data_IF_794837569788
#
_entry.id   IF_794837569788
#
_cell.length_a   1.000
_cell.length_b   1.000
_cell.length_c   1.000
_cell.angle_alpha   90.00
_cell.angle_beta   90.00
_cell.angle_gamma   90.00
#
_symmetry.space_group_name_H-M   'P 1'
#
loop_
_entity.id
_entity.type
_entity.pdbx_description
1 polymer ?
#
# COMPACT_ATOMS: atom_id res chain seq x y z
N UNK A 1 -14.07 -17.66 13.86
CA UNK A 1 -13.49 -15.85 14.11
C UNK A 1 -11.73 -16.16 13.66
N UNK A 2 -11.94 -15.33 12.15
CA UNK A 2 -10.11 -15.87 12.17
C UNK A 2 -10.08 -14.09 10.99
N UNK A 3 -10.81 -13.60 10.80
CA UNK A 3 -11.09 -11.95 10.34
C UNK A 3 -9.66 -10.71 10.68
N UNK A 4 -9.74 -10.86 12.37
CA UNK A 4 -8.64 -9.99 12.40
C UNK A 4 -7.63 -10.18 12.42
N UNK A 5 -6.72 -10.91 12.37
CA UNK A 5 -5.46 -11.64 11.99
C UNK A 5 -5.23 -11.05 10.69
N UNK A 6 -6.08 -11.38 9.49
CA UNK A 6 -5.49 -10.86 8.52
C UNK A 6 -5.44 -9.64 8.09
N UNK A 7 -5.87 -8.84 8.55
CA UNK A 7 -6.36 -7.43 8.18
C UNK A 7 -5.00 -6.64 9.08
N UNK A 8 -4.50 -7.21 9.91
CA UNK A 8 -3.34 -6.42 10.58
C UNK A 8 -2.05 -7.05 10.36
N UNK A 9 -1.76 -8.35 9.58
CA UNK A 9 -1.14 -8.79 8.51
C UNK A 9 -1.03 -7.95 7.61
N UNK A 10 -1.89 -7.79 6.98
CA UNK A 10 -1.63 -7.61 5.67
C UNK A 10 -1.27 -5.91 5.67
N UNK A 11 -1.75 -4.63 6.85
CA UNK A 11 -1.42 -3.71 7.47
C UNK A 11 -0.22 -3.46 7.63
N UNK A 12 0.36 -4.16 8.06
CA UNK A 12 1.76 -4.77 8.53
C UNK A 12 2.97 -4.38 7.22
N UNK A 13 2.40 -5.68 6.41
CA UNK A 13 2.89 -5.82 4.92
C UNK A 13 3.01 -4.68 4.00
N UNK A 14 1.47 -3.90 4.18
CA UNK A 14 1.91 -2.49 3.27
C UNK A 14 2.65 -1.79 4.13
N UNK A 15 2.64 -1.33 5.02
CA UNK A 15 3.56 -0.67 5.96
C UNK A 15 5.00 -0.67 5.95
N UNK A 16 5.60 -2.35 5.82
CA UNK A 16 6.59 -2.44 5.95
C UNK A 16 7.06 -2.09 4.29
N UNK A 17 6.27 -2.68 3.38
CA UNK A 17 6.92 -1.92 1.43
C UNK A 17 6.72 -0.63 1.37
N UNK A 18 5.51 0.13 2.19
CA UNK A 18 5.66 1.57 2.02
C UNK A 18 7.26 2.04 2.70
N UNK A 19 7.60 1.71 3.27
CA UNK A 19 8.87 1.94 4.37
C UNK A 19 10.10 1.69 3.29
N UNK A 20 10.06 0.18 2.40
CA UNK A 20 10.90 0.14 1.75
C UNK A 20 11.22 0.70 0.98
N UNK A 21 9.80 0.79 -0.11
CA UNK A 21 9.53 1.58 -1.30
C UNK A 21 9.92 3.25 -1.09
N UNK A 22 9.68 4.00 -0.09
CA UNK A 22 10.21 5.32 -0.17
C UNK A 22 11.16 5.41 0.21
N UNK A 23 12.07 6.54 -0.47
CA UNK A 23 13.35 6.95 0.07
C UNK A 23 13.31 8.44 0.79
N UNK A 24 12.32 8.87 1.24
CA UNK A 24 11.85 9.81 1.89
C UNK A 24 11.54 9.38 3.49
N UNK A 25 11.88 10.55 4.72
CA UNK A 25 11.71 10.68 5.69
C UNK A 25 9.88 9.98 5.71
N UNK A 26 9.63 9.08 5.90
CA UNK A 26 8.13 8.79 6.11
C UNK A 26 7.80 8.66 7.93
N UNK A 27 6.48 9.26 8.35
CA UNK A 27 5.99 9.97 9.35
C UNK A 27 6.17 8.08 10.16
N UNK A 28 6.31 8.82 11.37
CA UNK A 28 6.90 7.16 12.40
C UNK A 28 5.75 6.46 12.76
N UNK A 29 4.18 6.88 12.93
CA UNK A 29 3.26 5.67 12.21
C UNK A 29 2.47 6.07 11.02
N UNK A 30 1.89 5.28 10.24
CA UNK A 30 1.57 5.38 8.88
C UNK A 30 0.53 4.73 9.25
N UNK A 31 -0.68 5.58 9.37
CA UNK A 31 -2.38 5.32 9.52
C UNK A 31 -2.80 4.74 7.75
N UNK A 32 -3.80 4.35 7.90
CA UNK A 32 -4.43 3.89 6.78
C UNK A 32 -5.40 5.45 6.03
N UNK A 33 -5.48 6.38 6.72
CA UNK A 33 -5.97 7.12 6.35
C UNK A 33 -5.05 8.07 5.09
N UNK A 34 -3.46 7.97 5.63
CA UNK A 34 -2.69 8.24 4.74
C UNK A 34 -2.54 8.27 3.22
N UNK A 35 -2.47 9.60 2.23
CA UNK A 35 -2.28 9.30 0.91
C UNK A 35 -0.81 9.21 0.23
N UNK A 36 -0.75 7.92 -0.35
CA UNK A 36 0.82 7.81 -1.09
C UNK A 36 0.80 8.74 -1.59
N UNK A 37 0.37 9.32 -2.45
CA UNK A 37 0.76 10.45 -3.26
C UNK A 37 1.20 12.18 -2.74
N UNK A 38 -0.09 12.46 -1.75
CA UNK A 38 -0.25 13.70 -1.10
C UNK A 38 0.24 14.22 0.13
N UNK A 39 0.26 12.95 0.99
CA UNK A 39 0.52 12.53 2.32
C UNK A 39 2.18 11.95 2.34
N UNK A 40 2.30 10.71 1.89
CA UNK A 40 3.72 10.08 1.88
C UNK A 40 4.76 10.87 0.96
N UNK A 41 4.20 11.52 -0.19
CA UNK A 41 5.08 11.58 -1.52
C UNK A 41 5.10 11.24 -2.21
N UNK A 42 4.68 9.72 -2.41
CA UNK A 42 4.84 8.72 -3.51
C UNK A 42 4.89 9.39 -5.16
N UNK A 43 5.94 9.59 -5.98
CA UNK A 43 5.60 9.24 -7.20
C UNK A 43 5.67 8.04 -7.99
N UNK A 44 5.46 8.05 -9.09
CA UNK A 44 5.11 6.87 -10.01
C UNK A 44 6.54 5.90 -9.77
N UNK A 45 7.70 6.50 -9.78
CA UNK A 45 9.05 5.36 -9.57
C UNK A 45 8.68 4.51 -8.06
N UNK A 46 8.41 5.24 -6.70
CA UNK A 46 8.26 4.74 -5.56
C UNK A 46 6.85 4.00 -5.74
N UNK A 47 5.60 4.42 -6.22
CA UNK A 47 4.52 3.23 -6.66
C UNK A 47 4.97 1.94 -7.32
N UNK A 48 5.95 2.08 -8.40
CA UNK A 48 6.27 0.92 -8.63
C UNK A 48 7.09 0.10 -7.77
N UNK A 49 7.93 0.61 -6.88
CA UNK A 49 9.05 0.14 -5.94
C UNK A 49 8.05 -0.44 -5.06
N UNK A 50 6.96 -0.17 -4.34
CA UNK A 50 5.72 -0.37 -3.98
C UNK A 50 5.18 -1.45 -4.33
N UNK A 51 4.94 -1.83 -5.45
CA UNK A 51 4.48 -3.14 -6.18
C UNK A 51 5.43 -4.23 -6.13
N UNK A 52 6.42 -3.97 -6.06
CA UNK A 52 7.89 -4.93 -6.14
C UNK A 52 7.98 -5.49 -4.76
N UNK A 53 7.87 -4.62 -3.97
CA UNK A 53 8.02 -4.72 -2.34
C UNK A 53 6.81 -5.53 -1.84
N UNK A 54 5.43 -5.33 -2.22
CA UNK A 54 4.35 -5.83 -1.79
C UNK A 54 4.61 -7.56 -2.30
N UNK A 55 4.56 -7.49 -3.73
CA UNK A 55 4.99 -8.87 -4.20
C UNK A 55 5.88 -9.95 -3.76
N UNK A 56 7.08 -9.55 -3.02
CA UNK A 56 8.15 -10.26 -2.27
C UNK A 56 7.19 -10.35 -1.26
N UNK A 57 6.50 -9.74 -0.36
CA UNK A 57 5.72 -9.64 0.54
C UNK A 57 4.20 -10.92 0.64
N UNK A 58 3.48 -10.79 0.06
CA UNK A 58 2.37 -11.51 -0.56
C UNK A 58 2.02 -12.79 -1.36
N UNK A 59 3.83 -12.70 -1.86
CA UNK A 59 4.14 -13.77 -2.33
C UNK A 59 3.44 -14.11 -3.99
N UNK A 60 2.59 -13.05 -4.02
CA UNK A 60 1.76 -12.87 -5.54
C UNK A 60 1.76 -11.84 -6.20
N UNK A 61 1.42 -11.46 -7.41
CA UNK A 61 1.67 -10.36 -8.25
C UNK A 61 0.86 -9.34 -7.90
N UNK A 62 0.75 -8.20 -7.78
CA UNK A 62 0.78 -6.76 -7.77
C UNK A 62 0.27 -5.64 -7.90
N UNK A 63 -0.30 -5.87 -8.90
CA UNK A 63 -1.00 -5.05 -9.81
C UNK A 63 -1.30 -3.30 -9.51
N UNK A 64 -0.09 -2.68 -9.27
CA UNK A 64 -0.89 -1.43 -8.47
C UNK A 64 -1.80 -0.17 -9.36
N UNK A 65 -1.09 -0.96 -11.02
CA UNK A 65 -1.76 0.03 -12.24
C UNK A 65 -3.40 -0.41 -12.36
N UNK A 66 -3.84 -1.54 -11.75
CA UNK A 66 -5.60 -1.53 -11.73
C UNK A 66 -5.72 -0.65 -10.58
N UNK A 67 -4.98 -1.58 -9.04
CA UNK A 67 -5.03 0.20 -7.85
C UNK A 67 -5.49 1.37 -8.14
N UNK A 68 -4.77 1.73 -8.96
CA UNK A 68 -4.59 3.31 -9.42
C UNK A 68 -5.78 3.61 -10.47
N UNK A 69 -6.05 2.63 -11.64
CA UNK A 69 -7.24 2.79 -11.91
C UNK A 69 -8.73 2.55 -11.49
N UNK A 70 -8.71 1.73 -10.27
CA UNK A 70 -10.14 1.37 -9.20
C UNK A 70 -10.39 2.70 -8.89
N UNK A 71 -9.25 4.08 -8.82
CA UNK A 71 -9.72 5.01 -8.26
C UNK A 71 -9.91 6.49 -8.79
N UNK A 72 -10.42 7.16 -9.24
CA UNK A 72 -11.03 8.48 -9.84
C UNK A 72 -9.71 9.32 -9.18
N UNK A 73 -9.64 9.57 -8.21
CA UNK A 73 -8.69 10.57 -7.51
C UNK A 73 -7.38 10.83 -6.94
N UNK A 74 -6.24 10.87 -7.01
CA UNK A 74 -5.02 10.39 -6.59
C UNK A 74 -5.20 10.45 -4.87
N UNK A 75 -6.00 11.45 -4.10
CA UNK A 75 -6.39 11.18 -2.87
C UNK A 75 -7.04 10.14 -2.70
N UNK A 76 -7.71 9.49 -3.03
CA UNK A 76 -7.75 8.26 -2.72
C UNK A 76 -7.20 7.30 -2.69
N UNK A 77 -5.84 6.94 -3.14
CA UNK A 77 -4.69 6.43 -2.93
C UNK A 77 -3.78 6.27 -1.74
N UNK A 78 -4.61 5.66 -0.87
CA UNK A 78 -4.49 6.12 1.09
C UNK A 78 -4.27 4.28 0.84
N UNK A 79 -3.21 4.09 2.23
CA UNK A 79 -2.51 2.89 2.30
C UNK A 79 -4.09 2.15 2.95
N UNK A 80 -5.13 2.61 3.29
CA UNK A 80 -6.47 1.55 3.54
C UNK A 80 -6.91 1.12 2.29
N UNK A 81 -7.13 2.28 0.93
CA UNK A 81 -7.09 1.28 0.27
C UNK A 81 -6.66 0.67 -0.59
N UNK A 82 -5.13 0.30 -0.28
CA UNK A 82 -3.96 -0.58 -0.38
C UNK A 82 -4.11 -1.86 0.52
N UNK A 83 -4.48 -1.62 1.50
CA UNK A 83 -4.92 -2.50 2.18
C UNK A 83 -6.13 -3.63 1.63
N UNK A 84 -7.16 -2.47 1.40
CA UNK A 84 -8.14 -3.29 0.65
C UNK A 84 -8.14 -3.89 -0.55
N UNK A 85 -7.10 -3.37 -1.43
CA UNK A 85 -7.21 -4.10 -2.44
C UNK A 85 -6.08 -5.49 -2.19
N UNK A 86 -5.16 -5.38 -1.61
CA UNK A 86 -4.61 -6.95 -1.16
C UNK A 86 -5.47 -7.59 -0.53
N UNK A 87 -5.84 -7.36 0.32
CA UNK A 87 -6.92 -8.30 1.07
C UNK A 87 -8.22 -8.83 -0.22
N UNK A 88 -8.17 -8.11 -1.05
CA UNK A 88 -9.17 -8.66 -2.24
C UNK A 88 -8.48 -9.53 -3.01
N UNK A 89 -7.38 -9.64 -3.15
CA UNK A 89 -6.41 -10.57 -4.12
C UNK A 89 -6.16 -11.70 -3.38
N UNK A 90 -6.33 -12.27 -1.71
CA UNK A 90 -6.30 -13.32 -1.51
C UNK A 90 -7.92 -13.71 -1.03
#
# INVERSE_FOLDING_TARGET
MQTRSDTDSILEAVVAATRAACKLPLPEVIDRGHCFVTDLGFDSMSIARLALELEDRVQQPVLLDDWIASEPDPSALTVGSLCNYVAALG
#
